data_IF_221534064138
#
_entry.id   IF_221534064138
#
_cell.length_a   1.000
_cell.length_b   1.000
_cell.length_c   1.000
_cell.angle_alpha   90.00
_cell.angle_beta   90.00
_cell.angle_gamma   90.00
#
_symmetry.space_group_name_H-M   'P 1'
#
loop_
_entity.id
_entity.type
_entity.pdbx_description
1 polymer ?
#
# COMPACT_ATOMS: atom_id res chain seq x y z
N UNK A 1 19.33 -14.65 23.34
CA UNK A 1 19.17 -13.38 22.60
C UNK A 1 18.77 -13.81 21.28
N UNK A 2 19.62 -14.87 20.10
CA UNK A 2 19.08 -15.14 18.81
C UNK A 2 17.59 -15.61 18.84
N UNK A 3 16.79 -16.06 19.91
CA UNK A 3 15.75 -16.53 19.42
C UNK A 3 14.42 -15.73 19.46
N UNK A 4 15.09 -14.50 20.67
CA UNK A 4 14.34 -13.19 20.16
C UNK A 4 14.84 -12.26 18.82
N UNK A 5 15.96 -11.97 18.47
CA UNK A 5 16.08 -11.86 17.30
C UNK A 5 15.34 -12.33 15.96
N UNK A 6 15.38 -13.67 16.15
CA UNK A 6 14.40 -14.48 14.98
C UNK A 6 13.33 -14.33 15.06
N UNK A 7 11.89 -14.12 16.49
CA UNK A 7 11.02 -14.14 16.62
C UNK A 7 10.56 -12.65 15.89
N UNK A 8 11.21 -11.52 16.72
CA UNK A 8 11.35 -10.39 15.68
C UNK A 8 10.76 -10.14 14.40
N UNK A 9 12.13 -10.67 14.41
CA UNK A 9 11.95 -10.80 12.56
C UNK A 9 10.76 -11.22 11.82
N UNK A 10 10.49 -12.71 11.98
CA UNK A 10 9.25 -12.69 11.38
C UNK A 10 8.00 -12.50 12.32
N UNK A 11 7.57 -11.89 13.27
CA UNK A 11 6.90 -10.59 13.39
C UNK A 11 6.66 -9.70 12.79
N UNK A 12 7.92 -8.82 12.52
CA UNK A 12 7.75 -8.07 11.21
C UNK A 12 7.21 -8.34 10.17
N UNK A 13 7.77 -9.54 9.65
CA UNK A 13 7.59 -10.32 8.08
C UNK A 13 6.18 -10.56 8.03
N UNK A 14 5.37 -10.85 8.93
CA UNK A 14 4.32 -11.42 8.95
C UNK A 14 3.48 -10.20 8.75
N UNK A 15 3.61 -8.86 9.87
CA UNK A 15 2.92 -7.86 10.00
C UNK A 15 3.54 -6.98 7.91
N UNK A 16 4.13 -7.05 7.69
CA UNK A 16 4.38 -6.63 6.54
C UNK A 16 3.68 -7.24 5.25
N UNK A 17 3.59 -8.42 5.33
CA UNK A 17 2.79 -9.41 4.13
C UNK A 17 1.67 -8.85 4.29
N UNK A 18 0.80 -9.21 5.49
CA UNK A 18 -0.66 -8.37 5.94
C UNK A 18 -0.76 -7.26 5.18
N UNK A 19 0.28 -6.27 5.80
CA UNK A 19 0.14 -5.12 5.01
C UNK A 19 -0.33 -4.69 3.62
N UNK A 20 0.67 -5.75 3.08
CA UNK A 20 0.74 -5.40 1.36
C UNK A 20 -0.09 -6.34 0.71
N UNK A 21 -1.25 -7.47 1.36
CA UNK A 21 -1.85 -7.82 1.31
C UNK A 21 -2.97 -6.91 1.26
N UNK A 22 -3.05 -6.44 2.77
CA UNK A 22 -4.06 -5.67 2.61
C UNK A 22 -4.24 -4.08 1.79
N UNK A 23 -3.27 -3.67 1.26
CA UNK A 23 -2.90 -2.76 -0.12
C UNK A 23 -3.25 -3.16 -0.80
N UNK A 24 -3.02 -4.28 -1.69
CA UNK A 24 -3.76 -4.60 -2.74
C UNK A 24 -5.48 -4.86 -2.77
N UNK A 25 -5.61 -5.51 -2.14
CA UNK A 25 -7.23 -5.64 -1.22
C UNK A 25 -7.85 -4.53 -1.54
N UNK A 26 -7.47 -3.37 -1.00
CA UNK A 26 -8.71 -2.36 -0.64
C UNK A 26 -8.22 -1.15 -1.96
N UNK A 27 -6.83 -1.47 -2.52
CA UNK A 27 -6.78 -0.59 -3.78
C UNK A 27 -7.75 -1.24 -5.26
N UNK A 28 -7.70 -2.13 -5.12
CA UNK A 28 -8.53 -3.46 -5.96
C UNK A 28 -9.77 -2.33 -6.07
N UNK A 29 -10.26 -2.98 -4.56
CA UNK A 29 -11.85 -2.11 -4.12
C UNK A 29 -12.28 -0.92 -4.40
N UNK A 30 -10.86 0.05 -4.14
CA UNK A 30 -11.04 1.27 -4.58
C UNK A 30 -11.24 2.03 -6.12
N UNK A 31 -10.00 0.88 -6.64
CA UNK A 31 -10.22 1.25 -8.77
C UNK A 31 -11.83 0.58 -9.27
N UNK A 32 -12.02 -0.28 -8.59
CA UNK A 32 -13.43 -0.94 -8.75
C UNK A 32 -14.47 0.01 -8.69
N UNK A 33 -14.63 0.43 -7.26
CA UNK A 33 -15.24 1.67 -7.11
C UNK A 33 -15.33 2.58 -7.55
N UNK A 34 -14.52 3.33 -8.24
CA UNK A 34 -14.17 4.69 -8.87
C UNK A 34 -14.51 3.90 -10.43
N UNK A 35 -14.60 3.06 -10.80
CA UNK A 35 -15.07 2.61 -12.12
C UNK A 35 -16.47 2.70 -12.60
N UNK A 36 -16.81 2.18 -11.48
CA UNK A 36 -18.79 1.86 -11.40
C UNK A 36 -19.38 3.24 -11.32
N UNK A 37 -18.75 4.20 -10.24
CA UNK A 37 -19.73 5.81 -9.56
C UNK A 37 -18.87 6.47 -10.28
N UNK A 38 -17.46 6.68 -10.35
CA UNK A 38 -16.60 7.86 -10.55
C UNK A 38 -15.66 7.60 -12.01
N UNK A 39 -16.74 7.27 -12.79
CA UNK A 39 -15.75 6.12 -14.43
C UNK A 39 -15.05 7.22 -14.92
N UNK A 40 -15.15 8.61 -15.03
CA UNK A 40 -13.77 10.27 -15.82
C UNK A 40 -13.05 9.79 -14.80
N UNK A 41 -12.78 9.60 -13.28
CA UNK A 41 -11.73 9.56 -12.25
C UNK A 41 -10.51 8.45 -12.89
N UNK A 42 -11.91 7.54 -12.75
CA UNK A 42 -11.20 6.35 -13.16
C UNK A 42 -10.38 6.27 -14.16
N UNK A 43 -10.84 7.09 -15.43
CA UNK A 43 -10.07 7.02 -16.47
C UNK A 43 -9.40 8.05 -16.52
N UNK A 44 -9.22 9.09 -15.78
CA UNK A 44 -8.22 9.99 -14.99
C UNK A 44 -6.70 9.60 -14.58
N UNK A 45 -7.13 8.59 -13.97
CA UNK A 45 -6.09 7.68 -13.17
C UNK A 45 -5.41 6.41 -13.96
N UNK A 46 -6.06 6.04 -14.48
CA UNK A 46 -5.78 5.02 -15.34
C UNK A 46 -5.71 5.23 -16.89
N UNK A 47 -5.08 6.49 -17.36
CA UNK A 47 -4.57 6.55 -18.43
C UNK A 47 -3.58 7.08 -18.35
N UNK A 48 -2.34 7.06 -19.10
CA UNK A 48 -0.83 7.24 -19.50
C UNK A 48 -0.61 7.80 -21.28
N UNK A 49 0.03 8.92 -20.81
CA UNK A 49 -0.18 9.37 -22.36
C UNK A 49 0.33 8.69 -24.11
N UNK A 50 -1.34 8.65 -23.99
CA UNK A 50 -1.89 8.48 -25.62
C UNK A 50 -2.49 6.37 -24.77
N UNK A 51 -2.10 5.79 -24.06
CA UNK A 51 -2.21 4.45 -23.50
C UNK A 51 -3.41 4.81 -22.51
N UNK A 52 -4.91 4.16 -23.37
CA UNK A 52 -5.97 4.05 -23.13
C UNK A 52 -6.34 3.51 -21.47
N UNK A 53 -7.59 3.55 -20.96
CA UNK A 53 -7.43 3.65 -19.61
C UNK A 53 -7.69 2.29 -19.46
N UNK A 54 -7.06 1.92 -17.98
CA UNK A 54 -6.16 0.66 -17.92
C UNK A 54 -4.90 0.50 -17.36
N UNK A 55 -4.01 1.21 -17.82
CA UNK A 55 -2.42 1.69 -17.28
C UNK A 55 -2.52 2.01 -15.86
N UNK A 56 -1.84 1.18 -14.72
CA UNK A 56 -1.56 1.85 -13.86
C UNK A 56 -0.36 3.19 -14.26
N UNK A 57 -1.09 4.54 -13.68
CA UNK A 57 -0.35 5.35 -13.61
C UNK A 57 0.20 6.02 -12.29
N UNK A 58 1.06 5.47 -11.99
CA UNK A 58 1.58 5.78 -10.39
C UNK A 58 1.42 6.82 -9.77
N UNK A 59 1.85 7.68 -10.69
CA UNK A 59 1.61 9.18 -10.16
C UNK A 59 0.70 9.75 -10.00
N UNK A 60 -0.24 9.61 -10.94
CA UNK A 60 -1.76 10.13 -10.82
C UNK A 60 -2.55 9.74 -9.55
N UNK A 61 -2.07 7.90 -9.40
CA UNK A 61 -3.18 7.22 -8.55
C UNK A 61 -2.25 8.14 -6.99
N UNK A 62 -0.93 8.20 -7.28
CA UNK A 62 -0.55 8.68 -5.64
C UNK A 62 -0.82 9.63 -5.53
N UNK A 63 -0.89 10.77 -6.34
CA UNK A 63 -1.55 12.46 -6.18
C UNK A 63 -2.85 12.26 -5.73
N UNK A 64 -3.71 11.40 -6.39
CA UNK A 64 -5.40 11.36 -5.66
C UNK A 64 -5.00 10.36 -4.49
N UNK A 65 -4.15 9.29 -4.39
CA UNK A 65 -4.45 8.82 -3.00
C UNK A 65 -3.68 9.32 -1.83
N UNK A 66 -2.93 10.03 -1.89
CA UNK A 66 -2.51 11.13 -1.31
C UNK A 66 -3.04 12.62 -0.78
N UNK A 67 -3.40 12.77 -1.79
CA UNK A 67 -4.73 14.63 -1.75
C UNK A 67 -6.01 14.52 -1.99
N UNK A 68 -6.61 15.83 -1.02
CA UNK A 68 -7.66 16.16 -0.52
C UNK A 68 -8.76 15.97 -1.23
N UNK A 69 -8.75 15.42 -2.66
CA UNK A 69 -10.41 14.90 -3.57
C UNK A 69 -10.75 13.73 -3.14
N UNK A 70 -11.98 13.88 -2.77
CA UNK A 70 -12.88 12.90 -2.37
C UNK A 70 -14.00 13.02 -3.29
N UNK A 71 -14.23 13.80 -4.17
CA UNK A 71 -15.19 13.77 -4.82
C UNK A 71 -16.93 14.06 -4.45
N UNK A 72 -16.77 14.35 -3.23
CA UNK A 72 -17.99 14.27 -2.33
C UNK A 72 -18.15 13.02 -1.94
N UNK A 73 -17.46 12.37 -1.97
CA UNK A 73 -18.23 10.85 -1.97
C UNK A 73 -17.38 9.97 -0.86
N UNK A 74 -18.39 10.31 0.55
CA UNK A 74 -17.24 9.27 1.49
C UNK A 74 -17.19 7.76 1.82
N UNK A 75 -17.57 7.34 0.64
CA UNK A 75 -16.98 5.59 0.56
C UNK A 75 -15.55 5.94 -0.39
N UNK A 76 -15.49 7.05 -1.04
CA UNK A 76 -13.99 7.22 -1.94
C UNK A 76 -13.36 7.83 -0.51
N UNK A 77 -13.30 8.53 0.32
CA UNK A 77 -12.59 8.78 1.01
C UNK A 77 -12.28 7.63 2.23
N UNK A 78 -13.40 7.15 2.69
CA UNK A 78 -13.28 5.75 3.10
C UNK A 78 -12.32 4.65 2.85
N UNK A 79 -12.40 4.55 1.53
CA UNK A 79 -11.38 3.48 0.96
C UNK A 79 -9.92 4.38 0.41
N UNK A 80 -9.67 5.36 0.68
CA UNK A 80 -8.38 6.40 -0.03
C UNK A 80 -7.84 5.84 1.70
N UNK A 81 -8.73 6.24 2.52
CA UNK A 81 -8.04 6.44 3.85
C UNK A 81 -7.42 5.06 4.21
N UNK A 82 -8.12 4.25 3.82
CA UNK A 82 -7.33 2.77 4.20
C UNK A 82 -6.29 2.32 3.35
N UNK A 83 -6.46 2.67 2.20
CA UNK A 83 -5.61 2.50 0.99
C UNK A 83 -3.81 3.09 1.68
N UNK A 84 -4.14 4.64 2.11
CA UNK A 84 -3.01 4.95 2.68
C UNK A 84 -2.53 4.73 3.57
N UNK A 85 -3.24 4.45 5.34
CA UNK A 85 -2.99 3.92 5.70
C UNK A 85 -2.44 2.33 5.27
N UNK A 86 -2.66 1.67 4.53
CA UNK A 86 -2.04 -0.02 4.33
C UNK A 86 -0.62 0.52 3.38
N UNK A 87 -0.75 1.50 2.50
CA UNK A 87 0.78 1.81 2.44
C UNK A 87 1.77 2.44 3.02
N UNK A 88 1.54 3.21 4.18
CA UNK A 88 2.00 3.60 5.02
C UNK A 88 2.89 2.51 6.09
N UNK A 89 1.87 1.04 6.48
CA UNK A 89 1.97 0.14 7.23
C UNK A 89 2.51 -0.51 6.26
N UNK A 90 2.52 -0.75 5.29
CA UNK A 90 3.62 -1.48 4.17
C UNK A 90 5.21 -1.04 4.11
N UNK A 91 5.03 0.48 4.12
CA UNK A 91 5.93 1.27 4.22
C UNK A 91 7.15 0.95 5.58
N UNK A 92 6.73 1.42 6.65
CA UNK A 92 7.36 1.00 7.91
C UNK A 92 7.99 -0.46 8.35
N UNK A 93 6.54 -1.32 7.61
CA UNK A 93 6.75 -2.54 7.53
C UNK A 93 8.07 -3.36 7.00
N UNK A 94 8.42 -2.74 5.99
CA UNK A 94 9.46 -2.73 5.11
C UNK A 94 11.12 -2.50 5.51
N UNK A 95 10.99 -0.96 6.65
CA UNK A 95 12.00 -0.30 7.24
C UNK A 95 12.04 -1.98 8.31
N UNK A 96 11.20 -1.99 9.07
CA UNK A 96 11.20 -2.89 10.24
C UNK A 96 11.98 -3.85 10.70
N UNK A 97 11.28 -4.91 9.06
CA UNK A 97 11.85 -6.15 8.21
C UNK A 97 13.50 -5.91 8.12
N UNK A 98 13.86 -5.02 7.48
CA UNK A 98 15.39 -4.81 7.17
C UNK A 98 15.93 -4.40 8.39
N UNK A 99 15.82 -3.56 9.67
CA UNK A 99 16.39 -3.68 10.82
C UNK A 99 16.12 -4.57 11.47
N UNK A 100 15.06 -5.63 11.47
CA UNK A 100 15.31 -6.63 12.28
C UNK A 100 16.09 -8.01 11.79
N UNK A 101 16.08 -7.82 10.55
CA UNK A 101 17.08 -8.79 9.77
C UNK A 101 18.66 -8.70 10.16
N UNK A 102 18.62 -6.87 10.09
CA UNK A 102 20.45 -6.54 9.97
C UNK A 102 20.56 -6.82 11.93
N UNK A 103 19.81 -6.69 12.71
CA UNK A 103 20.31 -7.20 13.61
C UNK A 103 20.43 -9.06 14.19
N UNK A 104 19.52 -9.72 13.49
CA UNK A 104 19.17 -10.72 13.50
C UNK A 104 20.81 -11.87 12.94
N UNK A 105 20.94 -10.61 11.86
CA UNK A 105 22.58 -11.26 11.48
C UNK A 105 24.20 -10.47 12.46
N UNK A 106 23.42 -9.54 12.51
CA UNK A 106 25.18 -9.02 13.65
C UNK A 106 24.95 -9.92 15.04
N UNK A 107 24.02 -10.49 15.37
CA UNK A 107 23.78 -11.77 16.64
C UNK A 107 24.35 -13.21 16.41
N UNK A 108 24.25 -13.21 14.97
CA UNK A 108 24.80 -14.75 14.70
C UNK A 108 25.92 -14.94 15.31
N UNK A 109 26.51 -16.75 15.78
CA UNK A 109 27.99 -16.66 16.01
C UNK A 109 28.25 -17.33 14.64
N UNK A 110 29.76 -17.47 14.49
CA UNK A 110 30.31 -17.49 13.13
C UNK A 110 30.26 -19.53 13.63
#
# INVERSE_FOLDING_TARGET
MKYFSYSTFLFFTVGFVVSVVRLFVYQHKLMRYLLKNHTEKWKELTSILDFGPGYANSIRGMKFLFGKEYLGDPEVLRLKVIVRNSFLFAIMGAVMVFLSFALAVAFSPK
#
